data_IF_599135504755
#
_entry.id   IF_599135504755
#
_cell.length_a   1.000
_cell.length_b   1.000
_cell.length_c   1.000
_cell.angle_alpha   90.00
_cell.angle_beta   90.00
_cell.angle_gamma   90.00
#
_symmetry.space_group_name_H-M   'P 1'
#
loop_
_entity.id
_entity.type
_entity.pdbx_description
1 polymer ?
#
# COMPACT_ATOMS: atom_id res chain seq x y z
N UNK A 1 -16.71 11.64 -9.47
CA UNK A 1 -15.56 11.19 -10.06
C UNK A 1 -14.40 11.81 -8.96
N UNK A 2 -13.45 10.89 -8.34
CA UNK A 2 -12.54 11.26 -7.98
C UNK A 2 -11.12 11.53 -8.47
N UNK A 3 -11.23 13.27 -8.88
CA UNK A 3 -9.92 13.40 -10.06
C UNK A 3 -8.54 13.02 -9.57
N UNK A 4 -8.33 12.09 -9.93
CA UNK A 4 -6.85 11.86 -9.16
C UNK A 4 -6.11 12.64 -10.22
N UNK A 5 -5.20 13.45 -9.61
CA UNK A 5 -4.58 14.77 -10.39
C UNK A 5 -2.90 14.26 -10.98
N UNK A 6 -2.49 13.14 -10.74
CA UNK A 6 -1.17 12.58 -11.12
C UNK A 6 -1.30 11.37 -10.68
N UNK A 7 -1.08 10.42 -11.89
CA UNK A 7 -0.32 8.85 -11.40
C UNK A 7 0.65 9.49 -10.72
N UNK A 8 0.86 8.79 -9.80
CA UNK A 8 2.36 8.75 -9.22
C UNK A 8 2.85 7.81 -9.93
N UNK A 9 3.69 7.95 -10.26
CA UNK A 9 4.62 7.29 -10.67
C UNK A 9 5.80 6.78 -9.96
N UNK A 10 5.69 5.82 -8.84
CA UNK A 10 6.07 5.70 -7.81
C UNK A 10 7.47 4.32 -8.98
N UNK A 11 8.48 5.22 -8.68
CA UNK A 11 9.51 4.50 -9.18
C UNK A 11 10.15 3.38 -8.23
N UNK A 12 10.87 2.68 -9.07
CA UNK A 12 11.24 1.42 -8.28
C UNK A 12 12.44 1.75 -7.07
N UNK A 13 12.57 1.66 -5.58
CA UNK A 13 13.38 1.97 -4.69
C UNK A 13 14.14 0.87 -4.37
N UNK A 14 13.95 -0.39 -4.70
CA UNK A 14 14.63 -1.61 -4.89
C UNK A 14 14.57 -2.34 -5.74
N UNK A 15 15.58 -3.33 -5.79
CA UNK A 15 15.17 -4.44 -7.21
C UNK A 15 15.46 -5.56 -6.36
N UNK A 16 14.81 -6.85 -6.38
CA UNK A 16 15.02 -8.28 -5.47
C UNK A 16 16.52 -8.83 -6.08
N UNK A 17 17.23 -9.89 -5.58
CA UNK A 17 17.82 -10.35 -6.60
C UNK A 17 16.85 -11.91 -8.10
N UNK A 18 17.70 -11.76 -8.38
CA UNK A 18 17.09 -12.52 -9.53
C UNK A 18 17.32 -14.05 -9.10
N UNK A 19 18.14 -14.53 -8.03
CA UNK A 19 17.90 -15.91 -7.54
C UNK A 19 17.91 -15.93 -6.03
N UNK A 20 16.73 -16.07 -5.63
CA UNK A 20 16.26 -15.80 -4.05
C UNK A 20 17.20 -16.87 -3.01
N UNK A 21 17.22 -17.83 -3.46
CA UNK A 21 18.01 -18.93 -2.65
C UNK A 21 19.34 -19.07 -2.91
N UNK A 22 20.45 -18.57 -3.20
CA UNK A 22 21.66 -18.22 -3.90
C UNK A 22 22.54 -18.17 -2.21
N UNK A 23 23.27 -19.69 -1.64
CA UNK A 23 23.61 -19.67 -0.27
C UNK A 23 24.72 -18.87 0.13
N UNK A 24 25.59 -18.87 -0.59
CA UNK A 24 27.00 -17.73 -0.84
C UNK A 24 26.34 -15.90 -0.45
N UNK A 25 25.69 -16.03 -1.63
CA UNK A 25 24.55 -14.40 -1.36
C UNK A 25 23.80 -14.06 -0.04
N UNK A 26 23.56 -15.13 0.49
CA UNK A 26 22.30 -14.92 1.90
C UNK A 26 23.77 -14.61 2.66
N UNK A 27 24.68 -15.58 2.86
CA UNK A 27 25.59 -15.28 4.00
C UNK A 27 26.25 -13.95 4.04
N UNK A 28 26.82 -13.70 2.59
CA UNK A 28 27.23 -12.57 2.36
C UNK A 28 26.30 -11.36 2.77
N UNK A 29 24.97 -11.37 2.38
CA UNK A 29 24.08 -10.55 2.98
C UNK A 29 24.00 -10.40 4.12
N UNK A 30 23.98 -11.64 4.92
CA UNK A 30 23.96 -11.58 6.73
C UNK A 30 24.80 -10.35 7.18
N UNK A 31 26.32 -10.73 6.64
CA UNK A 31 27.10 -10.70 7.43
C UNK A 31 27.23 -9.24 7.14
N UNK A 32 26.89 -8.36 5.69
CA UNK A 32 26.58 -6.54 6.11
C UNK A 32 25.74 -6.55 7.08
N UNK A 33 24.33 -7.12 7.16
CA UNK A 33 23.37 -6.77 7.85
C UNK A 33 23.68 -6.66 9.12
N UNK A 34 24.21 -7.37 9.63
CA UNK A 34 25.41 -7.43 10.87
C UNK A 34 25.78 -6.79 11.24
N UNK A 35 27.11 -6.27 10.41
CA UNK A 35 27.96 -5.32 10.49
C UNK A 35 27.43 -4.17 10.74
N UNK A 36 26.76 -3.28 9.98
CA UNK A 36 25.83 -2.22 9.43
C UNK A 36 24.76 -2.02 10.29
N UNK A 37 24.30 -3.23 10.90
CA UNK A 37 23.21 -3.35 12.00
C UNK A 37 21.77 -2.45 11.64
N UNK A 38 21.82 -3.40 9.86
CA UNK A 38 20.28 -3.32 8.96
C UNK A 38 19.31 -3.90 10.02
N UNK A 39 17.87 -3.36 9.52
CA UNK A 39 16.80 -4.28 9.82
C UNK A 39 16.58 -5.36 9.14
N UNK A 40 16.74 -5.18 8.44
CA UNK A 40 16.05 -6.26 6.69
C UNK A 40 16.68 -6.08 5.87
N UNK A 41 16.94 -7.43 4.78
CA UNK A 41 17.90 -7.54 3.78
C UNK A 41 16.91 -6.63 2.60
N UNK A 42 15.83 -5.60 2.36
CA UNK A 42 15.54 -4.66 1.74
C UNK A 42 16.13 -3.80 2.29
N UNK A 43 16.36 -3.31 2.84
CA UNK A 43 17.67 -2.09 3.67
C UNK A 43 18.41 -2.07 2.65
N UNK A 44 19.31 -3.60 2.36
CA UNK A 44 20.78 -3.70 1.84
C UNK A 44 20.12 -3.78 0.14
N UNK A 45 19.52 -3.79 -0.20
CA UNK A 45 18.56 -3.72 -1.42
C UNK A 45 18.61 -2.66 -1.91
N UNK A 46 18.41 -2.06 -1.52
CA UNK A 46 17.73 -0.32 -1.53
C UNK A 46 19.15 0.40 -2.35
N UNK A 47 19.88 -0.02 -1.35
CA UNK A 47 21.65 0.48 -1.14
C UNK A 47 22.57 0.11 -2.62
N UNK A 48 22.06 -1.04 -2.63
CA UNK A 48 22.59 -1.94 -4.06
C UNK A 48 21.87 -1.49 -4.71
N UNK A 49 20.66 -1.17 -5.15
CA UNK A 49 20.09 -0.47 -6.30
C UNK A 49 20.17 0.85 -6.74
N UNK A 50 20.60 1.50 -5.54
CA UNK A 50 20.98 3.20 -5.61
C UNK A 50 22.23 2.81 -6.31
N UNK A 51 23.24 2.35 -6.17
CA UNK A 51 24.32 1.81 -6.00
C UNK A 51 24.33 1.39 -8.06
N UNK A 52 23.77 0.84 -8.21
CA UNK A 52 23.37 -0.15 -9.70
C UNK A 52 22.96 1.06 -10.53
N UNK A 53 22.01 1.99 -10.15
CA UNK A 53 21.36 3.33 -10.89
C UNK A 53 22.93 4.26 -11.14
N UNK A 54 23.49 4.09 -10.41
CA UNK A 54 24.81 5.43 -10.23
C UNK A 54 25.88 4.66 -11.24
N UNK A 55 26.12 3.76 -11.26
CA UNK A 55 27.23 3.18 -12.06
C UNK A 55 26.57 2.72 -13.35
N UNK A 56 25.44 2.98 -13.73
CA UNK A 56 24.56 2.83 -15.14
C UNK A 56 24.87 4.01 -15.44
N UNK A 57 24.42 5.31 -14.53
CA UNK A 57 24.29 6.56 -15.45
C UNK A 57 26.16 6.56 -15.51
N UNK A 58 27.45 6.41 -14.64
CA UNK A 58 28.37 6.72 -14.93
C UNK A 58 28.91 5.82 -16.44
N UNK A 59 28.67 4.45 -16.81
CA UNK A 59 28.73 3.92 -17.49
C UNK A 59 27.96 4.48 -18.79
N UNK A 60 27.02 5.27 -19.16
CA UNK A 60 26.15 5.76 -20.18
C UNK A 60 27.22 7.32 -20.27
N UNK A 61 27.89 7.74 -19.40
CA UNK A 61 28.61 8.74 -19.52
C UNK A 61 29.76 8.08 -20.41
N UNK A 62 30.84 7.47 -19.62
CA UNK A 62 31.84 6.87 -20.35
C UNK A 62 31.74 6.41 -22.21
N UNK A 63 30.31 5.74 -22.03
CA UNK A 63 30.45 5.30 -24.06
C UNK A 63 29.84 6.97 -24.65
N UNK A 64 30.01 7.88 -24.03
CA UNK A 64 30.41 9.40 -25.11
C UNK A 64 31.75 9.95 -24.76
N UNK A 65 31.50 10.88 -26.33
CA UNK A 65 32.51 10.60 -26.31
C UNK A 65 33.14 12.29 -24.98
N UNK A 66 34.62 12.77 -24.90
CA UNK A 66 35.18 13.32 -24.00
C UNK A 66 34.94 14.64 -23.80
N UNK A 67 34.39 15.42 -25.24
CA UNK A 67 33.93 16.73 -25.29
C UNK A 67 32.61 17.06 -25.09
N UNK A 68 31.80 15.48 -25.58
CA UNK A 68 29.93 15.87 -25.34
C UNK A 68 29.74 16.99 -24.68
N UNK A 69 28.83 17.97 -24.78
CA UNK A 69 28.69 18.81 -23.45
C UNK A 69 27.57 17.77 -22.45
N UNK A 70 26.75 17.24 -22.68
CA UNK A 70 26.34 16.10 -21.51
C UNK A 70 27.28 15.27 -20.94
N UNK A 71 28.17 15.12 -21.48
CA UNK A 71 29.36 13.76 -20.94
C UNK A 71 30.10 15.02 -19.57
N UNK A 72 30.51 16.31 -19.68
CA UNK A 72 31.19 17.06 -19.25
C UNK A 72 30.19 17.46 -18.53
N UNK A 73 28.25 17.96 -18.29
CA UNK A 73 28.12 18.60 -17.19
C UNK A 73 27.06 17.51 -16.73
N UNK A 74 26.59 16.31 -17.11
CA UNK A 74 26.20 14.85 -16.08
C UNK A 74 27.46 14.48 -15.79
N UNK A 75 28.56 14.17 -15.83
CA UNK A 75 29.84 13.64 -15.44
C UNK A 75 30.33 14.47 -14.19
N UNK A 76 30.59 15.99 -14.65
CA UNK A 76 31.10 16.31 -13.41
C UNK A 76 30.20 16.66 -12.13
N UNK A 77 28.65 16.65 -12.51
CA UNK A 77 27.54 16.78 -11.65
C UNK A 77 27.23 15.72 -10.17
N UNK A 78 27.86 14.59 -11.01
CA UNK A 78 28.00 13.33 -10.57
C UNK A 78 28.96 12.99 -9.72
N UNK A 79 30.09 13.54 -10.06
CA UNK A 79 31.34 13.40 -9.45
C UNK A 79 30.96 14.70 -7.97
N UNK A 80 30.82 15.88 -8.60
CA UNK A 80 30.63 16.62 -7.29
C UNK A 80 29.57 16.01 -6.37
N UNK A 81 28.32 14.90 -6.70
CA UNK A 81 27.84 14.90 -5.93
C UNK A 81 28.17 13.33 -4.72
N UNK A 82 29.09 13.04 -5.41
CA UNK A 82 29.96 11.58 -4.87
C UNK A 82 30.96 12.38 -4.03
N UNK A 83 31.30 13.22 -4.28
CA UNK A 83 32.27 14.28 -3.10
C UNK A 83 31.89 14.66 -1.89
N UNK A 84 30.79 15.40 -2.21
CA UNK A 84 30.11 16.00 -1.02
C UNK A 84 29.52 14.90 -0.29
N UNK A 85 28.86 13.26 -0.73
CA UNK A 85 28.93 12.70 0.29
C UNK A 85 30.05 11.92 0.81
N UNK A 86 31.42 12.20 0.16
CA UNK A 86 32.62 11.49 1.14
C UNK A 86 32.54 10.02 0.48
N UNK A 87 31.96 9.91 -0.95
CA UNK A 87 32.29 8.61 -1.37
C UNK A 87 33.69 8.40 -2.58
N UNK A 88 34.48 9.26 -2.57
CA UNK A 88 35.39 8.98 -3.47
C UNK A 88 36.44 9.52 -2.59
N UNK A 89 37.57 9.27 -2.76
CA UNK A 89 38.82 10.10 -1.66
C UNK A 89 38.80 11.09 -2.90
N UNK A 90 39.95 12.07 -1.84
CA UNK A 90 40.04 13.70 -2.44
C UNK A 90 41.34 13.11 -3.66
N UNK A 91 41.16 13.25 -5.24
CA UNK A 91 41.83 12.71 -5.60
C UNK A 91 41.63 11.76 -6.82
N UNK A 92 40.44 11.02 -6.50
CA UNK A 92 39.58 10.46 -7.03
C UNK A 92 38.57 10.77 -8.23
N UNK A 93 38.82 11.77 -8.33
CA UNK A 93 37.61 12.60 -9.85
C UNK A 93 37.54 12.04 -10.65
N UNK A 94 37.53 10.28 -10.98
CA UNK A 94 37.45 10.40 -12.48
C UNK A 94 36.06 9.04 -12.37
N UNK A 95 35.27 8.80 -13.52
CA UNK A 95 34.68 8.29 -13.41
C UNK A 95 34.41 6.56 -13.34
N UNK A 96 35.73 6.36 -13.68
CA UNK A 96 36.14 4.97 -13.31
C UNK A 96 36.18 4.79 -11.49
N UNK A 97 36.61 5.47 -10.81
CA UNK A 97 36.10 5.05 -9.61
C UNK A 97 34.96 5.72 -8.98
N UNK A 98 34.04 5.67 -9.79
CA UNK A 98 32.63 5.58 -9.69
C UNK A 98 32.03 3.98 -9.38
N UNK A 99 32.76 3.14 -10.50
CA UNK A 99 32.88 2.00 -10.89
C UNK A 99 32.59 1.35 -9.73
N UNK A 100 33.95 1.58 -9.26
CA UNK A 100 34.62 0.66 -8.04
C UNK A 100 34.10 0.90 -6.85
N UNK A 101 32.96 1.71 -6.73
CA UNK A 101 32.18 1.50 -5.34
C UNK A 101 32.02 0.62 -4.59
N UNK A 102 32.16 0.05 -3.38
CA UNK A 102 31.44 -1.42 -2.68
C UNK A 102 30.25 -0.47 -2.43
N UNK A 103 29.01 -1.39 -1.89
CA UNK A 103 28.02 -1.12 -0.72
C UNK A 103 28.54 -0.45 0.10
N UNK A 104 29.79 -1.16 1.15
CA UNK A 104 30.02 -0.59 2.34
C UNK A 104 30.72 0.92 2.58
N UNK A 105 31.43 1.83 1.11
CA UNK A 105 31.14 2.76 1.43
C UNK A 105 30.29 3.52 1.41
N UNK A 106 29.19 3.30 0.81
CA UNK A 106 27.41 3.57 1.21
C UNK A 106 27.02 3.40 2.72
N UNK A 107 26.90 2.47 3.23
CA UNK A 107 26.72 1.91 4.55
C UNK A 107 27.44 2.69 5.80
N UNK A 108 28.89 2.98 5.20
CA UNK A 108 29.86 3.97 6.34
C UNK A 108 29.35 4.76 6.44
N UNK A 109 29.12 5.59 5.37
CA UNK A 109 28.55 6.88 5.60
C UNK A 109 27.38 7.35 5.76
N UNK A 110 26.38 6.27 6.47
CA UNK A 110 24.99 6.28 7.00
C UNK A 110 24.97 7.09 8.57
N UNK A 111 23.91 7.71 8.57
CA UNK A 111 23.93 8.33 10.08
C UNK A 111 23.80 7.21 11.28
N UNK A 112 23.69 6.28 11.16
CA UNK A 112 23.60 5.20 11.87
C UNK A 112 25.05 4.75 12.33
N UNK A 113 25.78 4.41 11.53
CA UNK A 113 27.15 4.15 11.81
C UNK A 113 27.88 5.74 11.88
N UNK A 114 27.60 6.72 11.25
CA UNK A 114 28.39 7.72 11.70
C UNK A 114 28.24 7.87 13.16
N UNK A 115 26.93 7.89 13.50
CA UNK A 115 26.51 8.24 14.77
C UNK A 115 27.24 7.19 16.06
N UNK A 116 27.42 5.71 15.45
CA UNK A 116 28.05 5.08 16.13
C UNK A 116 29.78 4.98 15.95
N UNK A 117 30.46 5.71 14.96
CA UNK A 117 31.85 6.26 14.96
C UNK A 117 32.21 7.06 15.82
N UNK A 118 31.19 8.24 16.11
CA UNK A 118 31.01 9.20 16.82
C UNK A 118 31.10 8.82 18.53
N UNK A 119 31.18 7.79 18.84
CA UNK A 119 31.13 7.13 20.27
C UNK A 119 29.61 7.79 20.99
N UNK A 120 28.62 8.37 20.31
CA UNK A 120 27.33 8.72 20.92
C UNK A 120 26.67 7.02 21.60
N UNK A 121 26.73 6.00 20.66
CA UNK A 121 26.00 5.39 20.84
C UNK A 121 27.05 4.04 21.34
N UNK A 122 26.25 2.95 21.90
CA UNK A 122 26.83 2.16 22.60
C UNK A 122 26.93 0.60 21.53
N UNK A 123 26.25 0.96 20.59
CA UNK A 123 25.85 -0.06 19.86
C UNK A 123 25.22 0.29 18.18
N UNK A 124 25.62 0.00 17.12
CA UNK A 124 25.48 0.24 16.41
C UNK A 124 23.50 -0.07 15.99
N UNK A 125 22.99 -1.03 16.61
CA UNK A 125 21.42 -0.91 16.91
C UNK A 125 20.57 0.03 18.22
N UNK A 126 21.65 0.42 18.79
CA UNK A 126 21.50 1.68 19.81
C UNK A 126 21.15 2.92 19.37
N UNK A 127 22.24 3.45 18.24
CA UNK A 127 22.89 4.10 17.20
C UNK A 127 20.66 4.67 16.66
N UNK A 128 20.72 3.18 16.01
CA UNK A 128 19.37 3.44 15.13
C UNK A 128 17.73 3.56 16.03
N UNK A 129 17.92 3.53 17.54
CA UNK A 129 16.72 3.63 18.46
C UNK A 129 17.13 4.83 18.53
N UNK A 130 18.38 5.77 18.88
CA UNK A 130 18.43 6.98 18.95
C UNK A 130 17.64 8.03 18.37
N UNK A 131 18.28 7.87 16.62
CA UNK A 131 17.69 8.23 15.55
C UNK A 131 16.02 8.05 15.47
N UNK A 132 15.32 7.01 15.63
CA UNK A 132 14.38 6.91 15.30
C UNK A 132 12.95 7.80 16.58
N UNK A 133 13.76 7.74 17.54
CA UNK A 133 13.13 8.13 18.91
C UNK A 133 13.75 10.10 19.14
N UNK A 134 14.32 10.36 17.92
CA UNK A 134 14.64 11.82 17.66
C UNK A 134 15.22 12.19 18.37
N UNK A 135 16.43 11.54 18.81
CA UNK A 135 17.66 12.22 19.88
C UNK A 135 18.35 13.00 19.19
N UNK A 136 18.96 12.48 18.16
CA UNK A 136 19.69 12.81 17.25
C UNK A 136 19.62 13.90 16.29
N UNK A 137 20.56 15.17 16.34
CA UNK A 137 20.62 16.10 14.94
C UNK A 137 21.72 15.84 14.28
N UNK A 138 21.75 16.68 13.52
CA UNK A 138 22.66 17.04 12.01
C UNK A 138 22.01 18.61 11.54
N UNK A 139 23.58 19.19 12.50
CA UNK A 139 23.23 20.61 12.18
C UNK A 139 22.31 21.14 13.19
N UNK A 140 21.09 22.14 12.87
CA UNK A 140 19.68 22.63 13.16
C UNK A 140 18.81 21.63 12.78
N UNK A 141 18.70 20.04 12.11
CA UNK A 141 17.63 19.31 11.79
C UNK A 141 17.73 17.88 12.85
N UNK A 142 16.65 17.71 13.23
CA UNK A 142 16.05 16.49 13.51
C UNK A 142 15.94 15.60 13.16
N UNK A 143 16.91 14.17 12.70
CA UNK A 143 16.66 13.30 11.76
C UNK A 143 15.86 12.02 12.38
N UNK A 144 14.91 11.56 11.85
CA UNK A 144 14.57 10.78 12.16
C UNK A 144 14.80 9.42 11.71
N UNK A 145 15.52 9.21 10.28
CA UNK A 145 16.05 8.21 9.37
C UNK A 145 16.86 7.79 9.48
N UNK A 146 17.12 6.35 10.03
CA UNK A 146 18.83 6.02 10.12
C UNK A 146 19.53 5.54 8.70
N UNK A 147 18.64 5.64 7.77
CA UNK A 147 19.39 5.83 6.49
C UNK A 147 19.51 6.89 5.67
N UNK A 148 19.66 7.90 6.72
CA UNK A 148 20.04 9.53 5.91
C UNK A 148 21.81 9.16 5.93
N UNK A 149 22.05 9.79 4.53
CA UNK A 149 23.60 9.92 4.21
C UNK A 149 24.07 11.23 4.55
N UNK A 150 25.01 11.11 5.53
CA UNK A 150 25.54 12.67 5.83
C UNK A 150 26.57 13.22 5.15
N UNK A 151 26.69 14.38 4.41
CA UNK A 151 27.78 15.26 3.71
C UNK A 151 28.71 15.36 4.70
N UNK A 152 30.13 15.54 4.06
CA UNK A 152 31.60 15.38 4.77
C UNK A 152 31.22 16.66 4.95
N UNK A 153 30.94 17.70 4.77
CA UNK A 153 30.34 19.00 5.76
C UNK A 153 29.79 18.96 7.01
N UNK A 154 28.84 18.38 7.05
CA UNK A 154 27.70 18.00 8.02
C UNK A 154 27.65 17.34 8.97
N UNK A 155 28.94 16.27 8.93
CA UNK A 155 29.52 15.30 9.86
C UNK A 155 29.78 15.92 11.21
N UNK A 156 30.42 16.75 11.15
CA UNK A 156 31.11 17.77 12.62
C UNK A 156 29.41 17.99 13.46
N UNK A 157 28.70 18.03 12.57
CA UNK A 157 27.81 18.86 13.22
C UNK A 157 26.82 17.89 13.64
N UNK A 158 27.29 16.66 13.83
CA UNK A 158 25.91 15.37 14.57
C UNK A 158 25.82 15.67 15.97
N UNK A 159 24.93 15.81 16.67
CA UNK A 159 25.48 15.90 17.85
C UNK A 159 23.58 15.61 18.53
N UNK A 160 23.42 15.44 20.06
CA UNK A 160 22.29 15.09 20.83
C UNK A 160 21.30 16.34 20.01
N UNK A 161 20.01 16.41 20.22
CA UNK A 161 19.31 16.94 20.43
C UNK A 161 18.79 17.80 21.53
N UNK A 162 18.49 19.29 21.84
CA UNK A 162 18.53 20.19 22.69
C UNK A 162 17.41 19.61 23.48
N UNK A 163 16.49 19.48 22.99
CA UNK A 163 15.35 19.16 23.56
C UNK A 163 15.28 17.34 23.91
N UNK A 164 16.33 16.52 23.51
CA UNK A 164 16.63 15.62 24.53
C UNK A 164 17.27 15.38 25.53
N UNK A 165 17.17 14.33 26.34
CA UNK A 165 16.99 14.29 27.84
C UNK A 165 18.51 14.13 27.92
N UNK A 166 19.54 13.85 26.41
CA UNK A 166 20.87 13.09 26.39
C UNK A 166 21.64 14.52 26.24
N UNK A 167 20.78 16.22 25.38
CA UNK A 167 21.03 16.91 25.09
C UNK A 167 20.48 18.35 26.03
N UNK A 168 20.12 18.35 27.16
CA UNK A 168 19.73 19.05 28.01
C UNK A 168 18.26 19.39 28.00
N UNK A 169 17.33 18.76 27.81
CA UNK A 169 16.19 18.60 27.61
C UNK A 169 15.43 17.78 28.98
N UNK A 170 14.68 18.00 29.15
CA UNK A 170 13.43 17.80 29.81
C UNK A 170 13.60 15.70 30.20
N UNK A 171 13.78 15.35 31.47
CA UNK A 171 13.51 13.87 31.40
C UNK A 171 12.21 13.68 31.19
N UNK A 172 12.39 12.15 30.07
CA UNK A 172 10.96 11.64 29.67
C UNK A 172 9.84 11.05 30.71
N UNK A 173 9.13 11.27 30.46
CA UNK A 173 7.75 10.53 31.12
C UNK A 173 7.67 9.58 32.40
N UNK A 174 8.39 8.90 31.72
CA UNK A 174 8.69 7.24 32.99
C UNK A 174 9.36 8.25 34.05
N UNK A 175 10.78 8.59 33.68
CA UNK A 175 12.18 8.76 34.59
C UNK A 175 11.38 9.87 35.09
N UNK A 176 10.56 11.09 35.35
CA UNK A 176 10.09 11.58 35.60
C UNK A 176 8.68 11.26 36.55
N UNK A 177 8.21 9.84 35.79
CA UNK A 177 7.07 9.48 37.22
C UNK A 177 7.97 8.93 38.08
N UNK A 178 9.11 8.80 37.86
CA UNK A 178 10.09 7.51 38.50
C UNK A 178 10.52 8.49 39.52
N UNK A 179 11.19 9.46 39.14
CA UNK A 179 11.67 10.36 40.02
C UNK A 179 10.51 11.39 41.08
N UNK A 180 9.10 11.32 40.99
CA UNK A 180 8.17 11.57 41.22
C UNK A 180 7.74 10.51 42.56
N UNK A 181 8.01 9.47 42.31
CA UNK A 181 7.81 8.16 43.22
C UNK A 181 9.24 7.91 44.08
N UNK A 182 10.26 8.57 43.55
CA UNK A 182 11.49 8.51 44.47
C UNK A 182 11.63 9.78 45.37
N UNK A 183 10.75 10.46 45.05
CA UNK A 183 10.62 12.16 45.77
C UNK A 183 9.58 12.11 46.79
N UNK A 184 8.85 10.94 46.93
CA UNK A 184 7.44 10.75 47.19
C UNK A 184 7.36 9.72 48.93
N UNK A 185 8.85 9.26 48.84
CA UNK A 185 8.80 8.57 50.01
C UNK A 185 9.53 8.90 50.97
N UNK A 186 8.71 9.33 52.49
CA UNK A 186 8.92 10.19 53.57
C UNK A 186 8.46 11.38 53.61
N UNK A 187 7.41 11.27 55.03
CA UNK A 187 6.72 12.43 55.45
C UNK A 187 5.25 12.23 55.84
N UNK A 188 5.18 11.20 56.96
CA UNK A 188 4.03 11.17 57.99
C UNK A 188 2.35 11.12 57.68
N UNK A 189 1.75 9.90 57.84
CA UNK A 189 0.46 9.69 58.37
C UNK A 189 0.46 10.81 59.70
N UNK A 190 0.36 11.99 60.11
CA UNK A 190 -0.56 11.98 61.55
C UNK A 190 -1.06 13.87 61.08
N UNK A 191 -2.70 13.13 61.69
CA UNK A 191 -3.57 14.39 62.36
C UNK A 191 -4.61 14.95 60.92
N UNK A 192 -5.79 14.59 60.97
CA UNK A 192 -7.36 15.33 60.56
C UNK A 192 -7.08 16.67 60.63
N UNK A 193 -7.31 17.33 59.39
CA UNK A 193 -8.11 18.57 59.96
C UNK A 193 -8.50 18.59 57.88
N UNK A 194 -10.11 18.68 58.20
CA UNK A 194 -10.33 19.10 56.62
C UNK A 194 -10.90 20.91 57.07
N UNK A 195 -10.69 21.64 55.54
CA UNK A 195 -11.10 22.53 55.55
C UNK A 195 -12.65 22.67 54.88
N UNK A 196 -13.80 22.90 54.98
CA UNK A 196 -14.80 23.45 54.41
C UNK A 196 -14.39 24.50 53.04
N UNK A 197 -15.28 24.19 51.74
CA UNK A 197 -15.67 25.57 51.13
C UNK A 197 -16.90 25.49 50.40
N UNK A 198 -17.94 25.85 51.37
CA UNK A 198 -18.93 26.91 50.72
C UNK A 198 -19.73 26.57 49.89
N UNK A 199 -20.85 25.42 49.99
CA UNK A 199 -21.71 25.12 48.98
C UNK A 199 -22.66 26.30 48.68
N UNK A 200 -22.90 27.21 47.69
CA UNK A 200 -23.55 28.19 47.35
C UNK A 200 -24.62 27.58 46.71
N UNK A 201 -26.00 27.49 47.35
CA UNK A 201 -27.03 27.23 46.82
C UNK A 201 -27.93 27.76 45.50
N UNK A 202 -27.77 27.04 44.28
CA UNK A 202 -28.98 27.76 43.39
C UNK A 202 -30.11 26.83 42.94
N UNK A 203 -31.42 26.96 42.73
CA UNK A 203 -32.19 26.24 42.53
C UNK A 203 -32.23 25.43 41.22
N UNK A 204 -33.40 24.21 41.75
CA UNK A 204 -33.67 22.91 40.27
C UNK A 204 -34.36 23.66 39.49
N UNK A 205 -34.23 23.69 38.31
CA UNK A 205 -35.41 23.34 37.05
C UNK A 205 -34.69 22.39 36.50
N UNK A 206 -35.38 21.72 36.67
CA UNK A 206 -35.43 20.14 35.72
C UNK A 206 -35.89 20.74 34.03
N UNK A 207 -34.87 20.60 33.34
CA UNK A 207 -35.30 20.28 31.78
C UNK A 207 -34.35 19.50 31.14
N UNK A 208 -34.78 18.23 31.19
CA UNK A 208 -34.05 17.33 30.21
C UNK A 208 -33.67 18.09 28.77
N UNK A 209 -32.15 17.73 28.38
CA UNK A 209 -31.90 17.51 27.16
C UNK A 209 -30.60 16.86 27.15
N UNK A 210 -30.48 15.37 26.20
CA UNK A 210 -29.60 15.07 26.30
C UNK A 210 -28.57 15.80 25.15
N UNK A 211 -27.39 16.59 25.62
CA UNK A 211 -26.04 17.30 24.14
C UNK A 211 -25.15 16.07 25.16
N UNK A 212 -25.29 14.55 24.27
CA UNK A 212 -23.86 14.03 24.42
C UNK A 212 -23.88 12.94 23.08
N UNK A 213 -23.47 13.84 22.07
CA UNK A 213 -23.70 13.07 20.41
C UNK A 213 -23.10 13.59 19.65
N UNK A 214 -21.92 14.89 20.29
CA UNK A 214 -21.53 16.14 19.27
C UNK A 214 -20.19 15.77 19.59
N UNK A 215 -19.11 15.62 20.24
CA UNK A 215 -18.10 15.74 20.68
C UNK A 215 -16.93 14.55 20.87
N UNK A 216 -17.24 13.70 20.16
CA UNK A 216 -16.60 12.47 19.96
C UNK A 216 -15.96 12.13 18.42
N UNK A 217 -15.83 13.18 17.71
CA UNK A 217 -15.30 13.14 16.42
C UNK A 217 -14.48 14.02 15.64
N UNK A 218 -13.30 14.43 17.14
CA UNK A 218 -11.67 14.55 15.96
C UNK A 218 -10.80 14.69 17.13
N UNK A 219 -10.53 13.39 17.43
CA UNK A 219 -9.50 12.82 18.03
C UNK A 219 -9.26 11.32 17.75
N UNK A 220 -9.68 10.28 16.59
CA UNK A 220 -8.97 9.39 16.45
C UNK A 220 -7.92 9.88 15.34
N UNK A 221 -6.62 9.94 16.28
CA UNK A 221 -5.51 10.09 15.45
C UNK A 221 -4.75 8.82 15.01
N UNK A 222 -3.86 9.10 13.54
CA UNK A 222 -3.72 8.00 12.92
C UNK A 222 -2.57 6.83 13.80
N UNK A 223 -3.24 6.01 14.59
CA UNK A 223 -2.84 4.45 15.16
C UNK A 223 -2.32 3.97 13.64
N UNK A 224 -1.49 3.67 13.26
CA UNK A 224 -1.29 2.43 11.85
C UNK A 224 -2.30 1.51 11.80
N UNK A 225 -2.99 1.32 11.39
CA UNK A 225 -4.39 0.38 10.97
C UNK A 225 -3.48 -0.91 10.39
N UNK A 226 -2.46 -1.51 11.32
CA UNK A 226 -1.99 -2.72 10.80
C UNK A 226 -3.01 -3.98 10.84
N UNK A 227 -3.76 -3.71 9.87
CA UNK A 227 -5.23 -4.60 9.57
C UNK A 227 -4.34 -6.31 9.22
N UNK A 228 -4.61 -7.07 8.62
CA UNK A 228 -3.97 -8.05 8.06
C UNK A 228 -4.34 -8.25 7.02
N UNK A 229 -3.36 -7.92 5.86
CA UNK A 229 -3.30 -7.49 4.56
C UNK A 229 -2.93 -8.70 4.03
N UNK A 230 -3.96 -9.66 3.41
CA UNK A 230 -3.73 -10.94 2.50
C UNK A 230 -3.54 -10.70 0.92
N UNK A 231 -2.70 -11.64 -0.18
CA UNK A 231 -1.86 -11.44 -1.42
C UNK A 231 -3.49 -11.93 -1.64
N UNK A 232 -3.96 -11.60 -2.73
CA UNK A 232 -5.19 -11.92 -3.19
C UNK A 232 -5.13 -12.80 -4.90
N UNK A 233 -3.25 -12.80 -5.01
CA UNK A 233 -3.35 -13.55 -6.37
C UNK A 233 -1.50 -14.07 -6.42
N UNK A 234 -1.58 -14.73 -7.00
CA UNK A 234 0.36 -15.40 -7.18
C UNK A 234 0.30 -15.23 -8.60
N UNK A 235 2.25 -15.18 -8.96
CA UNK A 235 1.99 -15.01 -10.16
C UNK A 235 2.25 -16.74 -10.87
N UNK A 236 1.88 -17.01 -12.55
CA UNK A 236 2.65 -18.44 -12.47
C UNK A 236 4.14 -18.57 -12.32
N UNK A 237 4.60 -19.71 -12.01
CA UNK A 237 6.11 -20.35 -11.76
C UNK A 237 6.76 -19.61 -13.08
N UNK A 238 6.49 -20.29 -14.16
CA UNK A 238 6.97 -20.04 -15.81
C UNK A 238 6.20 -19.29 -16.45
N UNK A 239 7.06 -17.91 -16.66
CA UNK A 239 6.29 -17.05 -17.19
C UNK A 239 6.21 -16.92 -18.61
N UNK A 240 6.93 -17.67 -19.39
CA UNK A 240 6.59 -17.92 -20.66
C UNK A 240 6.43 -19.21 -21.09
N UNK A 241 5.12 -19.75 -21.27
CA UNK A 241 4.65 -20.99 -21.65
C UNK A 241 3.35 -20.86 -22.87
N UNK A 242 4.06 -20.82 -23.79
CA UNK A 242 3.02 -20.70 -24.87
C UNK A 242 1.69 -21.30 -25.01
N UNK A 243 1.60 -22.61 -24.36
CA UNK A 243 -0.22 -22.86 -24.36
C UNK A 243 -1.01 -22.69 -23.04
N UNK A 244 -0.23 -22.22 -22.04
CA UNK A 244 -0.79 -21.24 -20.74
C UNK A 244 -1.36 -19.56 -21.25
N UNK A 245 -0.31 -19.00 -22.09
CA UNK A 245 -0.38 -17.65 -22.30
C UNK A 245 -1.32 -17.73 -23.73
N UNK A 246 -1.78 -18.92 -24.48
CA UNK A 246 -3.17 -19.18 -25.39
C UNK A 246 -4.11 -19.27 -24.43
N UNK A 247 -4.01 -20.08 -23.12
CA UNK A 247 -5.27 -20.60 -22.84
C UNK A 247 -6.06 -18.86 -22.12
N UNK A 248 -4.37 -18.38 -21.35
CA UNK A 248 -4.90 -17.50 -20.32
C UNK A 248 -5.57 -16.06 -21.59
N UNK A 249 -5.11 -16.31 -22.79
CA UNK A 249 -5.66 -15.21 -23.58
C UNK A 249 -7.29 -15.04 -23.94
N UNK A 250 -7.76 -16.70 -24.44
CA UNK A 250 -8.95 -16.99 -24.86
C UNK A 250 -9.61 -16.95 -23.75
N UNK A 251 -9.74 -17.18 -22.25
CA UNK A 251 -10.69 -16.96 -20.96
C UNK A 251 -10.64 -15.39 -20.62
N UNK A 252 -9.43 -14.42 -21.02
CA UNK A 252 -9.11 -13.20 -21.03
C UNK A 252 -10.25 -12.10 -22.12
N UNK A 253 -10.37 -12.56 -23.66
CA UNK A 253 -11.13 -12.56 -24.95
C UNK A 253 -12.94 -12.32 -24.27
N UNK A 254 -12.91 -13.42 -23.81
CA UNK A 254 -14.05 -14.68 -24.06
C UNK A 254 -14.80 -13.70 -22.62
N UNK A 255 -14.17 -13.59 -21.21
CA UNK A 255 -14.82 -12.79 -20.11
C UNK A 255 -14.38 -11.70 -20.40
N UNK A 256 -14.03 -11.06 -20.99
CA UNK A 256 -13.78 -9.34 -21.48
C UNK A 256 -12.88 -8.71 -20.08
N UNK A 257 -11.92 -9.99 -19.64
CA UNK A 257 -11.03 -9.10 -18.35
C UNK A 257 -9.93 -7.90 -18.56
N UNK A 258 -9.74 -7.11 -17.81
CA UNK A 258 -8.70 -6.27 -18.30
C UNK A 258 -7.57 -6.73 -17.87
N UNK A 259 -7.17 -7.46 -17.47
CA UNK A 259 -5.54 -7.49 -17.27
C UNK A 259 -5.20 -9.35 -16.89
N UNK A 260 -4.20 -10.36 -17.34
CA UNK A 260 -3.93 -11.16 -16.68
C UNK A 260 -4.24 -11.49 -15.19
N UNK A 261 -3.73 -10.37 -14.36
CA UNK A 261 -3.55 -10.55 -13.09
C UNK A 261 -5.71 -10.86 -12.31
N UNK A 262 -6.55 -10.61 -13.37
CA UNK A 262 -8.19 -10.71 -12.49
C UNK A 262 -8.35 -12.02 -12.59
N UNK A 263 -7.31 -12.80 -13.99
CA UNK A 263 -7.08 -14.45 -13.91
C UNK A 263 -6.68 -14.99 -12.78
N UNK A 264 -5.35 -14.51 -12.66
CA UNK A 264 -4.21 -15.53 -11.17
C UNK A 264 -5.37 -14.84 -10.16
N UNK A 265 -6.41 -13.75 -10.02
CA UNK A 265 -6.92 -13.95 -8.44
C UNK A 265 -7.98 -14.95 -8.52
N UNK A 266 -8.49 -15.57 -9.45
CA UNK A 266 -9.65 -16.18 -9.54
C UNK A 266 -8.76 -18.29 -9.47
N UNK A 267 -8.02 -18.25 -10.07
CA UNK A 267 -6.60 -19.52 -10.32
C UNK A 267 -6.61 -19.20 -8.88
N UNK A 268 -5.98 -18.01 -7.67
CA UNK A 268 -5.47 -18.25 -6.97
C UNK A 268 -6.55 -18.59 -5.43
N UNK A 269 -7.76 -17.86 -5.81
CA UNK A 269 -9.20 -18.17 -5.01
C UNK A 269 -9.08 -19.58 -5.06
N UNK A 270 -9.61 -20.26 -6.30
CA UNK A 270 -9.87 -22.11 -6.61
C UNK A 270 -8.78 -22.59 -5.68
N UNK A 271 -7.74 -22.43 -5.93
CA UNK A 271 -6.30 -22.98 -5.75
C UNK A 271 -6.76 -23.04 -3.79
N UNK A 272 -7.54 -21.96 -3.36
CA UNK A 272 -7.23 -22.06 -1.82
C UNK A 272 -8.23 -22.95 -1.18
N UNK A 273 -9.76 -22.87 -2.08
CA UNK A 273 -11.13 -23.65 -2.17
C UNK A 273 -10.11 -25.52 -2.19
N UNK A 274 -9.60 -25.43 -3.23
CA UNK A 274 -9.30 -27.04 -3.59
C UNK A 274 -8.34 -27.64 -2.51
N UNK A 275 -7.46 -26.77 -1.78
CA UNK A 275 -6.53 -26.98 -0.86
C UNK A 275 -7.38 -27.38 0.34
N UNK A 276 -7.99 -26.42 0.75
CA UNK A 276 -9.13 -26.88 1.86
C UNK A 276 -9.50 -28.33 1.40
N UNK A 277 -9.95 -27.77 0.49
CA UNK A 277 -11.04 -29.76 0.26
C UNK A 277 -10.18 -30.61 0.22
N UNK A 278 -8.97 -30.22 -0.16
CA UNK A 278 -8.23 -31.53 -0.06
C UNK A 278 -7.38 -31.86 1.64
N UNK A 279 -7.64 -31.14 2.11
CA UNK A 279 -7.50 -30.92 3.50
C UNK A 279 -8.32 -31.71 4.13
N UNK A 280 -9.67 -31.43 3.88
CA UNK A 280 -10.57 -32.18 4.12
C UNK A 280 -11.13 -33.51 3.91
N UNK A 281 -10.70 -34.00 2.65
CA UNK A 281 -10.93 -35.37 2.47
C UNK A 281 -9.53 -36.48 3.15
N UNK A 282 -8.60 -35.62 3.24
CA UNK A 282 -7.63 -36.83 4.00
C UNK A 282 -8.21 -37.16 5.44
N UNK A 283 -9.21 -36.53 5.87
CA UNK A 283 -9.53 -36.72 7.14
C UNK A 283 -10.73 -37.89 7.19
N UNK A 284 -10.91 -38.78 8.28
CA UNK A 284 -12.14 -39.60 8.24
C UNK A 284 -13.29 -38.84 8.21
N UNK A 285 -14.59 -39.38 7.28
CA UNK A 285 -16.05 -39.13 7.53
C UNK A 285 -16.45 -38.21 8.96
N UNK A 286 -16.41 -39.19 9.88
CA UNK A 286 -16.92 -38.54 11.00
C UNK A 286 -16.06 -37.40 11.78
N UNK A 287 -14.78 -37.34 11.02
CA UNK A 287 -14.43 -35.98 12.51
C UNK A 287 -14.98 -34.71 12.44
N UNK A 288 -15.14 -34.49 13.26
CA UNK A 288 -16.00 -32.96 13.65
C UNK A 288 -15.51 -31.73 12.46
N UNK A 289 -14.42 -31.82 12.23
CA UNK A 289 -13.75 -30.84 11.58
C UNK A 289 -13.79 -30.76 9.80
N UNK A 290 -14.21 -32.18 9.68
CA UNK A 290 -14.77 -32.59 7.63
C UNK A 290 -16.04 -32.21 8.00
N UNK A 291 -16.90 -32.46 8.84
CA UNK A 291 -18.39 -32.24 9.01
C UNK A 291 -18.37 -31.30 8.70
N UNK A 292 -18.27 -30.49 9.84
CA UNK A 292 -18.31 -28.66 10.08
C UNK A 292 -17.49 -27.44 8.93
N UNK A 293 -16.15 -27.45 8.74
CA UNK A 293 -15.95 -26.79 7.60
C UNK A 293 -15.99 -27.33 6.40
N UNK A 294 -16.24 -28.87 6.20
CA UNK A 294 -16.45 -29.18 4.84
C UNK A 294 -18.62 -28.82 4.25
N UNK A 295 -19.38 -28.80 5.24
CA UNK A 295 -20.22 -28.30 4.99
C UNK A 295 -20.41 -26.72 4.64
N UNK A 296 -19.61 -26.06 5.78
CA UNK A 296 -19.47 -24.39 5.17
C UNK A 296 -19.20 -24.14 4.64
N UNK A 297 -18.14 -25.09 3.75
CA UNK A 297 -17.23 -24.84 2.22
C UNK A 297 -18.79 -25.19 1.32
N UNK A 298 -19.10 -26.11 1.57
CA UNK A 298 -20.29 -26.61 0.71
C UNK A 298 -21.43 -25.64 -0.09
N UNK A 299 -22.34 -24.99 0.95
CA UNK A 299 -22.81 -23.62 1.93
C UNK A 299 -22.70 -22.85 0.61
N UNK A 300 -21.26 -22.60 0.57
CA UNK A 300 -20.70 -21.54 0.10
C UNK A 300 -20.36 -21.41 -0.95
N UNK A 301 -20.42 -22.56 -1.91
CA UNK A 301 -19.98 -22.98 -3.29
C UNK A 301 -21.57 -22.45 -3.79
N UNK A 302 -23.04 -23.47 -3.03
CA UNK A 302 -24.20 -23.57 -3.54
C UNK A 302 -24.65 -21.81 -3.20
N UNK A 303 -24.44 -20.92 -2.61
CA UNK A 303 -24.74 -19.66 -2.31
C UNK A 303 -24.56 -18.82 -3.83
N UNK A 304 -22.81 -19.45 -4.10
CA UNK A 304 -22.78 -18.68 -5.24
C UNK A 304 -23.17 -19.33 -6.35
N UNK A 305 -23.58 -20.29 -6.83
CA UNK A 305 -24.28 -21.14 -7.83
C UNK A 305 -23.08 -21.85 -8.79
N UNK A 306 -21.88 -22.31 -7.71
CA UNK A 306 -20.52 -22.94 -8.87
C UNK A 306 -21.24 -24.40 -8.66
N UNK A 307 -21.94 -25.12 -8.31
CA UNK A 307 -21.86 -26.41 -8.07
C UNK A 307 -23.52 -26.26 -8.81
N UNK A 308 -24.19 -27.38 -9.75
CA UNK A 308 -25.20 -28.01 -9.76
C UNK A 308 -26.10 -28.71 -8.75
N UNK A 309 -26.91 -28.30 -8.74
CA UNK A 309 -28.19 -29.06 -7.74
C UNK A 309 -27.81 -30.34 -7.79
N UNK A 310 -27.64 -30.47 -7.07
CA UNK A 310 -27.36 -32.31 -6.68
C UNK A 310 -25.79 -32.44 -6.59
N UNK A 311 -24.96 -31.57 -7.14
CA UNK A 311 -23.35 -32.05 -6.68
C UNK A 311 -22.77 -31.66 -5.23
N UNK A 312 -23.49 -31.88 -3.88
CA UNK A 312 -23.35 -31.89 -2.68
C UNK A 312 -21.97 -32.33 -1.91
N UNK A 313 -21.46 -32.89 -3.16
CA UNK A 313 -20.01 -33.88 -2.35
C UNK A 313 -18.89 -32.83 -2.52
N UNK A 314 -17.83 -33.00 -1.79
CA UNK A 314 -15.95 -32.50 -1.61
C UNK A 314 -15.62 -32.38 -2.90
N UNK A 315 -15.84 -34.12 -3.66
CA UNK A 315 -15.44 -33.94 -4.91
C UNK A 315 -15.38 -33.16 -5.76
N UNK A 316 -16.48 -32.87 -5.91
CA UNK A 316 -17.27 -32.07 -7.11
C UNK A 316 -16.18 -30.73 -6.87
N UNK A 317 -16.35 -30.40 -5.64
CA UNK A 317 -15.15 -29.04 -5.24
C UNK A 317 -13.90 -28.96 -5.95
N UNK A 318 -13.39 -30.30 -5.83
CA UNK A 318 -12.03 -30.05 -6.61
C UNK A 318 -12.07 -30.05 -8.15
N UNK A 319 -13.21 -30.96 -8.95
CA UNK A 319 -13.73 -30.79 -10.43
C UNK A 319 -14.01 -29.01 -10.60
N UNK A 320 -14.11 -28.34 -10.21
CA UNK A 320 -14.28 -26.90 -10.46
C UNK A 320 -13.25 -25.95 -11.48
N UNK A 321 -13.77 -25.78 -12.49
CA UNK A 321 -12.72 -25.15 -13.60
C UNK A 321 -13.06 -23.41 -12.92
N UNK A 322 -12.17 -22.91 -14.30
CA UNK A 322 -12.06 -21.30 -13.32
C UNK A 322 -13.19 -20.68 -14.49
N UNK A 323 -13.80 -21.18 -15.23
CA UNK A 323 -15.06 -20.85 -15.84
C UNK A 323 -15.74 -20.38 -15.22
N UNK A 324 -16.02 -21.50 -14.44
CA UNK A 324 -17.60 -21.24 -13.49
C UNK A 324 -17.25 -20.54 -12.42
N UNK A 325 -16.14 -19.45 -12.14
CA UNK A 325 -16.00 -18.94 -11.38
C UNK A 325 -16.14 -17.39 -12.27
N UNK A 326 -15.69 -17.46 -13.23
CA UNK A 326 -16.05 -16.37 -14.07
C UNK A 326 -17.51 -15.96 -14.64
N UNK A 327 -18.12 -17.12 -14.84
CA UNK A 327 -19.50 -16.75 -14.88
C UNK A 327 -20.35 -16.39 -14.14
N UNK A 328 -19.96 -16.68 -13.25
CA UNK A 328 -20.59 -15.51 -11.68
C UNK A 328 -20.40 -14.04 -11.09
N UNK A 329 -19.52 -13.93 -12.16
CA UNK A 329 -19.05 -12.43 -12.10
C UNK A 329 -20.94 -11.86 -12.70
N UNK A 330 -20.89 -10.24 -12.12
CA UNK A 330 -21.58 -9.77 -12.36
C UNK A 330 -21.50 -8.89 -13.84
N UNK A 331 -20.42 -8.65 -14.65
CA UNK A 331 -20.01 -8.33 -16.01
C UNK A 331 -20.82 -9.58 -16.55
N UNK A 332 -20.36 -10.71 -16.04
CA UNK A 332 -20.64 -11.69 -17.73
C UNK A 332 -22.38 -11.92 -17.47
N UNK A 333 -22.99 -11.94 -15.89
CA UNK A 333 -24.08 -12.40 -15.51
C UNK A 333 -25.03 -11.02 -16.48
N UNK A 334 -24.71 -10.17 -16.50
CA UNK A 334 -24.88 -8.62 -16.90
C UNK A 334 -25.26 -8.83 -18.42
N UNK A 335 -24.45 -9.36 -19.27
CA UNK A 335 -24.20 -9.48 -20.83
C UNK A 335 -25.05 -10.40 -20.81
N UNK A 336 -25.13 -11.67 -19.76
CA UNK A 336 -25.98 -12.99 -20.15
C UNK A 336 -27.27 -12.61 -20.14
N UNK A 337 -27.93 -11.76 -18.68
CA UNK A 337 -29.40 -11.18 -19.30
C UNK A 337 -29.31 -10.07 -19.93
N UNK A 338 -28.69 -9.62 -20.85
CA UNK A 338 -28.79 -9.13 -22.42
C UNK A 338 -29.13 -7.47 -21.66
N UNK A 339 -28.95 -7.11 -20.53
CA UNK A 339 -28.57 -5.64 -20.40
C UNK A 339 -27.31 -5.05 -21.31
N UNK A 340 -26.39 -5.52 -21.76
CA UNK A 340 -25.53 -5.13 -22.43
C UNK A 340 -25.00 -5.65 -24.06
N UNK A 341 -24.90 -5.43 -24.78
CA UNK A 341 -24.59 -5.39 -26.34
C UNK A 341 -23.28 -6.09 -26.14
N UNK A 342 -22.16 -6.07 -25.19
CA UNK A 342 -21.12 -6.59 -25.79
C UNK A 342 -20.29 -6.76 -24.40
N UNK A 343 -19.50 -8.18 -23.80
CA UNK A 343 -18.90 -8.24 -22.36
C UNK A 343 -18.14 -6.70 -21.77
N UNK A 344 -17.58 -6.17 -22.75
CA UNK A 344 -16.91 -4.88 -22.61
C UNK A 344 -17.76 -3.88 -22.38
N UNK A 345 -18.86 -3.66 -22.95
CA UNK A 345 -19.92 -2.82 -22.77
C UNK A 345 -20.77 -3.25 -21.35
N UNK A 346 -21.38 -4.13 -20.81
CA UNK A 346 -21.34 -4.74 -19.84
C UNK A 346 -20.57 -4.19 -18.51
N UNK A 347 -18.99 -4.25 -19.00
CA UNK A 347 -18.08 -3.51 -17.67
C UNK A 347 -18.50 -1.90 -17.98
N UNK A 348 -18.45 -1.24 -19.09
CA UNK A 348 -18.33 0.27 -18.70
C UNK A 348 -20.15 0.47 -18.56
N UNK A 349 -20.68 -0.04 -18.51
CA UNK A 349 -22.02 0.61 -17.73
C UNK A 349 -21.85 0.16 -16.02
N UNK A 350 -21.36 -1.04 -15.63
CA UNK A 350 -21.16 -1.11 -13.92
C UNK A 350 -20.14 -0.18 -13.33
N UNK A 351 -19.29 0.39 -14.12
CA UNK A 351 -18.25 1.03 -13.64
C UNK A 351 -18.42 2.65 -14.17
N UNK A 352 -20.08 2.74 -14.69
CA UNK A 352 -20.49 3.91 -14.64
C UNK A 352 -21.70 4.19 -13.61
N UNK A 353 -21.97 2.76 -13.16
CA UNK A 353 -22.80 3.07 -11.75
C UNK A 353 -24.29 3.00 -12.32
N UNK A 354 -24.53 2.08 -13.70
CA UNK A 354 -26.12 2.15 -14.33
C UNK A 354 -26.57 0.92 -13.49
N UNK A 355 -25.74 0.07 -13.09
CA UNK A 355 -26.35 -1.24 -12.50
C UNK A 355 -26.63 -1.55 -10.99
N UNK A 356 -27.70 -2.24 -10.62
CA UNK A 356 -27.80 -2.29 -9.32
C UNK A 356 -27.73 -3.64 -9.09
N UNK A 357 -27.61 -4.06 -8.07
CA UNK A 357 -27.84 -5.57 -7.43
C UNK A 357 -29.14 -5.96 -6.43
N UNK A 358 -30.31 -5.91 -6.27
CA UNK A 358 -31.51 -5.52 -5.34
C UNK A 358 -31.43 -4.23 -5.80
N UNK A 359 -31.35 -3.48 -3.85
CA UNK A 359 -31.66 -1.80 -3.63
C UNK A 359 -30.08 -1.36 -3.85
N UNK A 360 -28.34 -2.04 -3.95
CA UNK A 360 -27.80 -1.20 -4.01
C UNK A 360 -26.74 -1.20 -5.39
N UNK A 361 -26.35 -0.34 -6.11
CA UNK A 361 -25.67 0.29 -6.87
C UNK A 361 -24.18 -0.32 -6.85
N UNK A 362 -24.13 -1.47 -8.12
CA UNK A 362 -22.71 -2.12 -7.65
C UNK A 362 -21.76 -1.16 -8.75
N UNK A 363 -20.37 -1.06 -8.56
CA UNK A 363 -19.73 -0.22 -9.48
C UNK A 363 -18.32 -0.78 -9.85
N UNK A 364 -18.33 -2.14 -9.38
CA UNK A 364 -17.28 -3.16 -9.33
C UNK A 364 -17.70 -5.08 -10.08
N UNK A 365 -16.66 -4.99 -11.52
CA UNK A 365 -17.39 -6.17 -12.61
C UNK A 365 -16.84 -7.14 -11.65
N UNK A 366 -16.08 -7.28 -11.11
CA UNK A 366 -15.43 -8.73 -10.26
C UNK A 366 -16.59 -9.01 -8.70
N UNK A 367 -17.84 -8.27 -8.99
CA UNK A 367 -18.04 -8.74 -7.56
C UNK A 367 -19.23 -9.88 -8.58
N UNK A 368 -18.58 -10.94 -6.98
CA UNK A 368 -19.91 -12.67 -7.71
C UNK A 368 -21.44 -12.53 -7.16
N UNK A 369 -22.01 -12.66 -7.74
CA UNK A 369 -23.56 -12.65 -7.68
C UNK A 369 -24.01 -13.79 -6.83
N UNK A 370 -24.26 -13.84 -5.94
CA UNK A 370 -25.62 -15.18 -5.24
C UNK A 370 -26.34 -15.67 -6.39
N UNK A 371 -27.29 -16.72 -6.23
CA UNK A 371 -28.10 -16.91 -7.02
C UNK A 371 -29.39 -16.40 -6.82
N UNK A 372 -29.25 -16.10 -5.39
CA UNK A 372 -30.72 -15.42 -4.78
C UNK A 372 -30.88 -14.04 -5.34
N UNK A 373 -29.60 -13.74 -5.63
CA UNK A 373 -29.58 -12.17 -5.86
C UNK A 373 -29.45 -11.68 -7.64
N UNK A 374 -29.46 -12.67 -8.18
CA UNK A 374 -29.24 -13.06 -9.74
C UNK A 374 -30.48 -12.37 -10.22
N UNK A 375 -31.66 -12.73 -10.32
CA UNK A 375 -33.31 -12.35 -10.00
C UNK A 375 -33.26 -10.39 -10.12
N UNK A 376 -32.74 -10.17 -9.22
CA UNK A 376 -32.59 -8.64 -8.94
C UNK A 376 -31.33 -7.42 -9.78
N UNK A 377 -30.79 -8.02 -10.52
CA UNK A 377 -29.97 -7.64 -11.62
C UNK A 377 -30.82 -6.54 -12.10
N UNK A 378 -30.55 -5.40 -11.67
CA UNK A 378 -31.31 -4.25 -13.25
C UNK A 378 -30.96 -3.04 -12.90
N UNK A 379 -31.23 -2.12 -14.23
CA UNK A 379 -30.67 -1.19 -14.14
C UNK A 379 -31.15 -0.06 -12.46
N UNK A 380 -29.67 0.86 -12.56
CA UNK A 380 -30.37 2.06 -11.38
C UNK A 380 -31.63 2.70 -11.83
N UNK A 381 -32.43 3.06 -10.71
CA UNK A 381 -33.29 4.31 -11.06
C UNK A 381 -33.10 5.33 -10.99
N UNK A 382 -31.87 5.67 -10.71
CA UNK A 382 -31.44 6.62 -10.88
C UNK A 382 -30.03 6.72 -12.22
N UNK A 383 -30.06 5.96 -13.19
CA UNK A 383 -29.89 6.10 -14.31
C UNK A 383 -30.37 6.57 -14.83
N UNK A 384 -30.08 7.04 -16.45
CA UNK A 384 -30.52 7.61 -17.31
C UNK A 384 -31.44 6.35 -18.31
N UNK A 385 -30.78 5.26 -18.33
CA UNK A 385 -31.32 4.08 -18.64
C UNK A 385 -32.05 3.34 -17.77
N UNK A 386 -32.99 3.47 -16.55
CA UNK A 386 -33.67 3.39 -15.36
C UNK A 386 -34.50 4.63 -15.28
N UNK A 387 -34.72 4.79 -15.80
CA UNK A 387 -35.77 6.42 -15.91
C UNK A 387 -35.80 7.44 -15.01
N UNK A 388 -33.90 7.57 -14.52
CA UNK A 388 -33.70 8.50 -14.08
C UNK A 388 -33.26 9.61 -15.22
N UNK A 389 -32.91 11.19 -14.78
CA UNK A 389 -33.02 12.19 -15.48
C UNK A 389 -31.44 12.04 -16.15
N UNK A 390 -31.55 12.92 -17.71
CA UNK A 390 -30.11 12.37 -18.71
C UNK A 390 -29.64 12.85 -18.23
N UNK A 391 -28.08 12.47 -18.93
CA UNK A 391 -26.65 12.91 -18.09
C UNK A 391 -26.45 13.99 -18.35
N UNK A 392 -25.26 14.86 -17.60
CA UNK A 392 -25.08 15.80 -17.91
C UNK A 392 -24.34 16.47 -19.06
N UNK A 393 -23.79 15.44 -19.76
CA UNK A 393 -23.84 15.83 -21.33
C UNK A 393 -24.10 15.71 -22.26
N UNK A 394 -25.53 14.25 -22.30
CA UNK A 394 -26.74 14.63 -22.77
C UNK A 394 -27.49 16.23 -22.90
N UNK A 395 -27.67 16.52 -21.22
CA UNK A 395 -28.23 17.64 -20.99
C UNK A 395 -27.35 19.31 -21.87
N UNK A 396 -26.38 18.92 -22.15
CA UNK A 396 -25.47 20.02 -22.19
C UNK A 396 -25.38 19.82 -24.28
N UNK A 397 -26.13 19.18 -24.86
CA UNK A 397 -26.14 18.98 -25.91
C UNK A 397 -27.39 19.45 -26.30
N UNK A 398 -28.81 18.67 -25.77
CA UNK A 398 -29.58 18.86 -25.99
C UNK A 398 -30.22 20.65 -25.91
N UNK A 399 -29.37 21.50 -24.75
CA UNK A 399 -29.31 22.84 -24.42
C UNK A 399 -28.56 23.72 -25.75
N UNK A 400 -27.75 22.89 -26.10
CA UNK A 400 -27.29 23.46 -27.76
C UNK A 400 -27.91 23.28 -28.73
N UNK A 401 -28.35 22.27 -28.56
CA UNK A 401 -29.51 21.76 -29.70
C UNK A 401 -30.78 22.84 -30.06
N UNK A 402 -31.18 23.09 -29.02
CA UNK A 402 -32.24 24.09 -28.88
C UNK A 402 -31.85 25.68 -28.60
N UNK A 403 -30.95 25.79 -28.91
CA UNK A 403 -30.34 27.75 -28.53
C UNK A 403 -29.95 27.83 -29.96
N UNK A 404 -29.54 27.30 -31.30
CA UNK A 404 -29.29 27.61 -32.31
C UNK A 404 -30.56 27.32 -33.30
N UNK A 405 -31.59 28.52 -33.16
CA UNK A 405 -32.50 28.40 -34.28
C UNK A 405 -33.42 30.09 -34.24
N UNK A 406 -32.55 30.82 -33.85
CA UNK A 406 -33.40 31.85 -33.09
C UNK A 406 -32.34 33.39 -33.72
N UNK A 407 -32.15 33.93 -35.36
CA UNK A 407 -31.66 35.14 -35.04
C UNK A 407 -31.78 35.02 -36.77
N UNK A 408 -31.99 35.56 -37.36
CA UNK A 408 -31.90 35.60 -38.81
C UNK A 408 -33.25 35.99 -39.31
N UNK A 409 -34.59 37.14 -39.10
CA UNK A 409 -34.95 37.85 -39.49
C UNK A 409 -35.37 39.41 -39.18
N UNK A 410 -34.64 40.44 -39.38
CA UNK A 410 -35.12 41.47 -39.86
C UNK A 410 -33.50 42.12 -39.78
N UNK A 411 -34.50 42.98 -40.86
CA UNK A 411 -33.16 44.61 -41.83
C UNK A 411 -32.51 44.01 -43.21
N UNK A 412 -33.32 44.14 -44.24
CA UNK A 412 -33.44 44.79 -45.26
C UNK A 412 -33.80 45.89 -46.10
N UNK A 413 -34.33 47.05 -45.01
CA UNK A 413 -34.74 48.24 -46.21
C UNK A 413 -33.70 48.69 -46.60
N UNK A 414 -33.24 48.69 -47.68
CA UNK A 414 -33.88 49.39 -48.70
C UNK A 414 -32.92 49.01 -50.10
#
# INVERSE_FOLDING_TARGET
MVHVSFYRNYGKTFKKPRRPYEKERLDAELKLVGEYGLRCKRELWRVQYALSRIRNNARHLLTLDEKNPRRIFEGEALLRRMNRYGLLADGQNKLDYVLALTVENFLARRLQTLVFKAGMAKSIHHARVLIRQRHIRVGRQIVNIPSFMVRVESEKHIDFSLTSPFGGGPPGRVKRKNQKKASGGGGDALSSSTPRRRIRLLPSKNRSFPQSAAAATRERRCAGDDGPHGKTFKKPRRPYEKERLDAELKLVGEYGLRCKRELWRVQYALSRIRNNARHLLTLDEKNPRRIFEGEALLRRMNRYGLLADGQNKLDYVLALTVENFLARRLQTLVFKAGMAKSIHHARVLIRQRHIRVGRQIVNIPSFMVRVESEKHIDFSLTSPFGGGPPGRVKRKNQKKASGGGGDGEEEDEE
#
